data_IF_210110303331
#
_entry.id   IF_210110303331
#
_cell.length_a   1.000
_cell.length_b   1.000
_cell.length_c   1.000
_cell.angle_alpha   90.00
_cell.angle_beta   90.00
_cell.angle_gamma   90.00
#
_symmetry.space_group_name_H-M   'P 1'
#
loop_
_entity.id
_entity.type
_entity.pdbx_description
1 polymer ?
#
# COMPACT_ATOMS: atom_id res chain seq x y z
N UNK A 1 24.26 -11.28 -17.82
CA UNK A 1 23.13 -11.27 -18.86
C UNK A 1 23.57 -9.98 -19.73
N UNK A 2 23.18 -10.52 -21.04
CA UNK A 2 23.49 -9.57 -21.76
C UNK A 2 22.78 -8.12 -21.52
N UNK A 3 23.14 -7.45 -21.88
CA UNK A 3 22.74 -5.71 -21.40
C UNK A 3 21.41 -5.21 -22.70
N UNK A 4 21.30 -5.71 -23.40
CA UNK A 4 20.46 -5.68 -24.75
C UNK A 4 20.05 -6.77 -25.23
N UNK A 5 18.56 -7.31 -25.43
CA UNK A 5 17.80 -8.17 -26.00
C UNK A 5 17.77 -8.42 -27.38
N UNK A 6 19.13 -8.42 -28.53
CA UNK A 6 19.05 -8.37 -29.88
C UNK A 6 17.91 -8.41 -30.80
N UNK A 7 17.66 -9.90 -30.32
CA UNK A 7 16.63 -10.82 -31.05
C UNK A 7 14.95 -9.41 -30.77
N UNK A 8 14.95 -8.98 -29.88
CA UNK A 8 13.99 -8.13 -29.81
C UNK A 8 14.19 -6.92 -30.36
N UNK A 9 15.11 -6.48 -30.21
CA UNK A 9 14.82 -5.33 -30.59
C UNK A 9 15.28 -5.79 -32.26
N UNK A 10 15.91 -6.78 -32.93
CA UNK A 10 15.65 -6.50 -33.89
C UNK A 10 14.39 -7.18 -34.76
N UNK A 11 13.36 -8.14 -34.08
CA UNK A 11 11.89 -8.16 -33.78
C UNK A 11 11.17 -7.18 -34.56
N UNK A 12 11.72 -5.83 -33.33
CA UNK A 12 10.88 -4.47 -33.72
C UNK A 12 11.24 -3.75 -34.47
N UNK A 13 12.56 -3.77 -35.02
CA UNK A 13 13.11 -3.16 -36.15
C UNK A 13 12.30 -3.59 -37.46
N UNK A 14 12.32 -5.08 -37.41
CA UNK A 14 11.15 -5.54 -38.87
C UNK A 14 9.87 -5.15 -38.73
N UNK A 15 9.01 -5.02 -37.56
CA UNK A 15 7.51 -4.96 -37.56
C UNK A 15 7.20 -3.44 -37.82
N UNK A 16 8.40 -2.27 -37.19
CA UNK A 16 8.49 -0.91 -37.89
C UNK A 16 8.44 -0.69 -39.03
N UNK A 17 9.38 -1.76 -40.25
CA UNK A 17 9.77 -1.61 -40.94
C UNK A 17 8.50 -1.97 -42.23
N UNK A 18 7.94 -3.13 -41.38
CA UNK A 18 6.77 -3.74 -41.97
C UNK A 18 5.27 -2.50 -42.38
N UNK A 19 5.47 -1.39 -41.19
CA UNK A 19 4.56 -0.67 -41.75
C UNK A 19 4.74 0.22 -42.73
N UNK A 20 5.57 -0.04 -43.51
CA UNK A 20 5.96 0.88 -44.66
C UNK A 20 6.22 2.34 -44.17
N UNK A 21 5.80 3.09 -42.94
CA UNK A 21 6.39 4.03 -42.94
C UNK A 21 7.87 4.83 -42.42
N UNK A 22 8.73 3.86 -42.15
CA UNK A 22 10.26 4.21 -42.20
C UNK A 22 10.90 3.51 -42.80
N UNK A 23 12.26 3.69 -43.49
CA UNK A 23 12.70 3.06 -43.61
C UNK A 23 14.05 1.73 -43.00
N UNK A 24 13.94 0.65 -43.18
CA UNK A 24 15.02 0.06 -42.40
C UNK A 24 15.94 0.30 -41.30
N UNK A 25 17.15 1.51 -41.76
CA UNK A 25 17.68 1.98 -41.10
C UNK A 25 17.36 3.31 -40.25
N UNK A 26 16.08 3.65 -40.43
CA UNK A 26 14.98 4.24 -39.40
C UNK A 26 14.34 3.39 -38.68
N UNK A 27 13.90 2.36 -39.22
CA UNK A 27 13.25 1.46 -38.19
C UNK A 27 14.40 0.85 -37.11
N UNK A 28 15.41 0.62 -37.49
CA UNK A 28 16.65 0.35 -36.80
C UNK A 28 16.84 0.93 -35.55
N UNK A 29 17.06 2.13 -35.67
CA UNK A 29 17.72 3.53 -35.16
C UNK A 29 16.53 3.69 -34.13
N UNK A 30 15.33 3.52 -34.48
CA UNK A 30 14.12 3.87 -33.30
C UNK A 30 13.98 2.08 -32.49
N UNK A 31 14.13 1.22 -32.60
CA UNK A 31 14.12 -0.03 -31.90
C UNK A 31 15.21 -0.15 -31.01
N UNK A 32 16.28 0.67 -31.39
CA UNK A 32 17.59 0.45 -30.60
C UNK A 32 17.44 1.65 -29.11
N UNK A 33 16.76 2.75 -29.94
CA UNK A 33 16.22 3.71 -29.15
C UNK A 33 15.17 3.52 -28.00
N UNK A 34 14.11 2.92 -28.12
CA UNK A 34 13.27 2.34 -27.24
C UNK A 34 13.74 1.28 -26.37
N UNK A 35 14.99 0.08 -26.73
CA UNK A 35 15.98 -0.52 -26.30
C UNK A 35 16.31 0.03 -24.84
N UNK A 36 17.04 1.17 -25.46
CA UNK A 36 17.98 2.00 -24.63
C UNK A 36 16.94 2.69 -23.43
N UNK A 37 16.00 2.84 -23.76
CA UNK A 37 14.93 3.66 -22.59
C UNK A 37 14.15 2.75 -21.73
N UNK A 38 13.44 1.35 -22.52
CA UNK A 38 13.42 0.42 -21.36
C UNK A 38 14.29 0.28 -20.46
N UNK A 39 15.82 0.23 -20.46
CA UNK A 39 16.79 -0.11 -19.40
C UNK A 39 16.59 0.34 -18.63
N UNK A 40 17.01 1.92 -19.28
CA UNK A 40 16.71 3.15 -18.30
C UNK A 40 15.64 3.05 -17.28
N UNK A 41 14.91 3.12 -18.21
CA UNK A 41 13.37 3.09 -17.01
C UNK A 41 13.23 1.62 -15.96
N UNK A 42 13.90 1.07 -16.19
CA UNK A 42 14.06 -0.59 -15.39
C UNK A 42 14.96 0.05 -14.14
N UNK A 43 15.84 0.69 -14.51
CA UNK A 43 17.25 0.96 -13.82
C UNK A 43 16.63 1.46 -12.65
N UNK A 44 15.88 3.09 -13.36
CA UNK A 44 15.14 4.06 -12.56
C UNK A 44 14.07 3.10 -11.17
N UNK A 45 13.57 2.41 -11.89
CA UNK A 45 12.41 1.44 -11.23
C UNK A 45 12.40 1.00 -9.69
N UNK A 46 14.41 0.36 -10.47
CA UNK A 46 14.65 -0.56 -9.22
C UNK A 46 15.39 0.23 -8.21
N UNK A 47 15.57 1.48 -8.53
CA UNK A 47 16.71 2.43 -7.70
C UNK A 47 15.22 2.64 -6.66
N UNK A 48 14.13 3.34 -7.39
CA UNK A 48 12.78 3.52 -6.49
C UNK A 48 12.74 2.77 -5.28
N UNK A 49 12.54 1.41 -6.03
CA UNK A 49 12.11 0.57 -5.22
C UNK A 49 13.14 -0.07 -4.15
N UNK A 50 14.18 0.51 -4.43
CA UNK A 50 15.44 0.45 -3.83
C UNK A 50 15.40 1.03 -1.95
N UNK A 51 15.09 2.21 -2.65
CA UNK A 51 14.22 3.84 -1.68
C UNK A 51 13.67 2.84 -0.78
N UNK A 52 12.25 3.12 -1.80
CA UNK A 52 11.06 2.87 -0.68
C UNK A 52 11.30 1.45 0.28
N UNK A 53 12.10 0.45 -0.23
CA UNK A 53 12.28 -0.71 0.88
C UNK A 53 13.23 -0.41 2.12
N UNK A 54 13.73 0.33 1.51
CA UNK A 54 14.90 1.13 3.23
C UNK A 54 13.86 2.04 3.81
N UNK A 55 13.33 2.97 3.69
CA UNK A 55 12.27 3.74 4.06
C UNK A 55 11.08 2.91 4.85
N UNK A 56 10.76 1.67 4.21
CA UNK A 56 9.70 0.79 4.95
C UNK A 56 10.87 0.30 5.96
N UNK A 57 12.27 -0.33 5.90
CA UNK A 57 13.02 -0.74 6.97
C UNK A 57 13.36 0.01 7.98
N UNK A 58 13.25 1.67 7.58
CA UNK A 58 13.57 2.35 8.64
C UNK A 58 12.17 2.71 9.49
N UNK A 59 11.08 2.59 9.14
CA UNK A 59 9.76 2.66 9.77
C UNK A 59 9.45 1.65 10.50
N UNK A 60 9.84 0.05 10.09
CA UNK A 60 9.92 -0.77 10.52
C UNK A 60 10.19 -0.91 11.82
N UNK A 61 11.98 -0.73 12.10
CA UNK A 61 12.73 -0.50 13.02
C UNK A 61 11.88 0.44 14.23
N UNK A 62 11.25 1.78 13.39
CA UNK A 62 11.04 2.54 14.71
C UNK A 62 9.88 1.94 15.16
N UNK A 63 8.65 1.24 14.64
CA UNK A 63 7.68 1.04 15.32
C UNK A 63 7.99 -0.21 15.68
N UNK A 64 8.73 -1.30 15.88
CA UNK A 64 9.61 -2.55 16.37
C UNK A 64 10.09 -1.46 17.82
N UNK A 65 11.07 -0.56 17.63
CA UNK A 65 11.49 0.29 19.15
C UNK A 65 10.75 1.14 19.89
N UNK A 66 9.24 1.57 19.18
CA UNK A 66 8.07 1.99 19.93
C UNK A 66 7.21 0.57 20.96
N UNK A 67 7.10 -0.46 20.13
CA UNK A 67 6.55 -1.72 20.58
C UNK A 67 7.31 -2.05 21.75
N UNK A 68 8.57 -2.06 22.11
CA UNK A 68 9.72 -3.08 22.56
C UNK A 68 9.55 -1.65 23.72
N UNK A 69 8.96 -0.53 23.71
CA UNK A 69 9.25 0.41 25.17
C UNK A 69 7.70 -0.42 26.06
N UNK A 70 6.53 -0.90 24.76
CA UNK A 70 5.16 -0.88 25.65
C UNK A 70 5.14 -2.19 25.70
N UNK A 71 6.11 -3.10 25.41
CA UNK A 71 6.36 -4.60 25.86
C UNK A 71 6.00 -5.35 27.41
N UNK A 72 6.69 -4.02 28.37
CA UNK A 72 6.91 -4.58 29.44
C UNK A 72 5.63 -3.83 30.55
N UNK A 73 4.95 -2.42 29.28
CA UNK A 73 3.44 -1.83 30.18
C UNK A 73 2.59 -2.90 30.53
N UNK A 74 1.92 -2.87 31.33
CA UNK A 74 1.03 -3.42 32.14
C UNK A 74 0.07 -2.19 31.46
N UNK A 75 -0.89 -1.98 30.94
CA UNK A 75 -1.94 -1.61 30.81
C UNK A 75 -2.23 -1.19 32.17
N UNK A 76 -3.09 0.35 32.62
CA UNK A 76 -3.39 0.49 33.44
C UNK A 76 -5.16 -0.17 33.30
N UNK A 77 -5.32 -1.21 34.69
CA UNK A 77 -6.57 -1.85 34.55
C UNK A 77 -7.37 -0.57 34.46
N UNK A 78 -8.29 -0.52 33.51
CA UNK A 78 -9.47 0.45 33.10
C UNK A 78 -10.54 -0.28 34.77
N UNK A 79 -10.86 1.03 35.12
CA UNK A 79 -11.71 0.63 35.89
C UNK A 79 -13.19 0.67 35.19
N UNK A 80 -14.18 -0.23 36.05
CA UNK A 80 -15.49 -0.52 35.47
C UNK A 80 -16.02 0.57 34.35
N UNK A 81 -16.23 1.40 35.13
CA UNK A 81 -16.73 2.49 34.52
C UNK A 81 -16.14 3.15 33.38
N UNK A 82 -14.97 2.82 32.70
CA UNK A 82 -14.40 3.14 31.32
C UNK A 82 -14.76 2.04 30.11
N UNK A 83 -15.28 0.99 30.64
CA UNK A 83 -15.88 0.06 29.83
C UNK A 83 -17.57 0.70 29.48
N UNK A 84 -17.78 0.99 27.99
CA UNK A 84 -18.62 0.40 27.43
C UNK A 84 -19.50 -0.44 27.29
N UNK A 85 -18.90 -1.33 27.79
CA UNK A 85 -20.30 -2.74 28.32
C UNK A 85 -21.33 -2.37 28.67
N UNK A 86 -21.75 -1.60 29.26
CA UNK A 86 -23.02 -1.03 29.77
C UNK A 86 -24.30 -1.44 28.89
N UNK A 87 -24.68 -2.28 29.39
CA UNK A 87 -25.39 -2.92 28.22
C UNK A 87 -26.74 -1.94 28.39
N UNK A 88 -27.59 -2.04 27.26
CA UNK A 88 -28.88 -1.24 26.88
C UNK A 88 -30.08 -1.12 28.25
N UNK A 89 -29.64 -2.23 29.16
CA UNK A 89 -30.86 -2.96 30.11
C UNK A 89 -30.28 -1.98 31.28
N UNK A 90 -29.01 -1.75 31.04
CA UNK A 90 -28.58 -0.82 32.15
C UNK A 90 -29.25 0.74 31.88
N UNK A 91 -29.42 1.33 31.04
CA UNK A 91 -30.32 2.54 30.80
C UNK A 91 -31.53 2.47 30.44
N UNK A 92 -32.19 1.45 30.16
CA UNK A 92 -33.75 0.77 29.93
C UNK A 92 -34.28 -0.18 30.60
N UNK A 93 -34.63 -0.10 31.80
CA UNK A 93 -35.51 -1.49 32.55
C UNK A 93 -36.92 -1.59 31.77
N UNK A 94 -36.89 -2.36 31.05
CA UNK A 94 -37.94 -2.88 30.30
C UNK A 94 -39.66 -2.75 31.16
N UNK A 95 -39.23 -2.97 32.90
CA UNK A 95 -40.53 -3.27 33.71
C UNK A 95 -40.46 -1.80 34.71
N UNK A 96 -40.42 -0.68 34.21
CA UNK A 96 -40.16 0.28 34.91
C UNK A 96 -41.63 0.95 34.75
N UNK A 97 -41.53 2.04 35.17
CA UNK A 97 -43.46 2.56 35.07
C UNK A 97 -43.50 3.71 35.68
N UNK A 98 -42.46 4.48 35.52
CA UNK A 98 -42.33 6.36 36.02
C UNK A 98 -41.82 6.32 37.59
N UNK A 99 -40.98 7.19 37.19
CA UNK A 99 -40.12 8.04 38.72
C UNK A 99 -38.89 7.56 39.65
N UNK A 100 -37.83 7.99 38.85
CA UNK A 100 -36.60 7.55 39.00
C UNK A 100 -35.94 6.13 38.00
N UNK A 101 -36.11 6.41 36.61
CA UNK A 101 -35.19 5.20 35.92
C UNK A 101 -36.47 4.53 35.17
N UNK A 102 -37.93 5.10 34.97
CA UNK A 102 -38.67 4.38 34.45
C UNK A 102 -39.52 4.95 33.55
N UNK A 103 -39.43 3.84 32.42
CA UNK A 103 -40.08 4.29 30.87
C UNK A 103 -42.15 4.65 31.29
N UNK A 104 -41.40 5.83 30.41
CA UNK A 104 -42.95 6.37 30.00
C UNK A 104 -42.99 6.46 28.30
N UNK A 105 -42.90 6.15 27.71
CA UNK A 105 -43.13 6.30 26.30
C UNK A 105 -44.42 6.54 25.75
N UNK A 106 -44.78 8.03 26.05
CA UNK A 106 -45.78 8.20 25.20
C UNK A 106 -45.84 8.57 23.96
N UNK A 107 -46.81 7.78 22.96
CA UNK A 107 -47.27 8.10 21.96
C UNK A 107 -47.73 9.95 21.57
#
# INVERSE_FOLDING_TARGET
MKKYNLSEIMKTAHNLYKTGKYTWAESLKKSWKMAKFRISTRIGALQIKQEMEADKDAERKRLQEINSQYINVIPAKRSRYDSLDIPASAYYNPNSTGRFGAHYVGD
#
